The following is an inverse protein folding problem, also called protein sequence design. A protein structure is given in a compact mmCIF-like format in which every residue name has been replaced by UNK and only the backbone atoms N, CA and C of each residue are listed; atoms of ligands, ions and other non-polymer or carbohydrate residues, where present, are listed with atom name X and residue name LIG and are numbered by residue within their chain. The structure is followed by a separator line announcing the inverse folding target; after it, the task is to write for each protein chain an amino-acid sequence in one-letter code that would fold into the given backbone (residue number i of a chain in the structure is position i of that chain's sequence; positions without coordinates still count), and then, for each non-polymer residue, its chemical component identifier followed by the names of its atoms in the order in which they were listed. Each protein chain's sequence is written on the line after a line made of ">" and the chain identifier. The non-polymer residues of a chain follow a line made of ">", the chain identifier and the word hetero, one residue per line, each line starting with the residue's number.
data_IF_774513983423
#
_entry.id   IF_774513983423
#
_cell.length_a   1.000
_cell.length_b   1.000
_cell.length_c   1.000
_cell.angle_alpha   90.00
_cell.angle_beta   90.00
_cell.angle_gamma   90.00
#
_symmetry.space_group_name_H-M   'P 1'
#
loop_
_entity.id
_entity.type
_entity.pdbx_description
1 polymer ?
#
# COMPACT_ATOMS: atom_id res chain seq x y z
N UNK A 1 -31.29 17.67 9.93
CA UNK A 1 -30.06 17.91 10.50
C UNK A 1 -29.59 16.48 9.99
N UNK A 2 -28.32 16.32 9.43
CA UNK A 2 -27.43 15.39 8.24
C UNK A 2 -26.19 14.96 9.62
N UNK A 3 -26.28 13.94 10.64
CA UNK A 3 -25.75 13.03 11.19
C UNK A 3 -24.47 12.53 10.50
N UNK A 4 -23.70 12.77 11.12
CA UNK A 4 -22.29 12.14 10.39
C UNK A 4 -22.11 11.19 11.37
N UNK A 5 -21.56 9.83 10.29
CA UNK A 5 -21.96 8.68 11.22
C UNK A 5 -20.15 8.43 11.10
N UNK A 6 -19.69 7.30 11.79
CA UNK A 6 -18.18 6.73 12.33
C UNK A 6 -18.04 5.38 11.46
N UNK A 7 -17.61 5.13 10.78
CA UNK A 7 -17.78 3.62 9.80
C UNK A 7 -16.34 3.12 9.81
N UNK A 8 -16.26 1.98 10.16
CA UNK A 8 -14.90 1.32 10.01
C UNK A 8 -14.66 0.61 8.66
N UNK A 9 -13.65 0.40 8.01
CA UNK A 9 -13.75 -0.05 6.24
C UNK A 9 -13.43 -1.56 6.95
N UNK A 10 -13.97 -2.69 6.63
CA UNK A 10 -13.36 -3.97 7.12
C UNK A 10 -12.63 -4.61 5.80
N UNK A 11 -12.56 -4.44 4.65
CA UNK A 11 -11.92 -4.94 3.65
C UNK A 11 -13.10 -5.68 2.73
N UNK A 12 -12.78 -6.05 1.47
CA UNK A 12 -13.73 -6.47 0.62
C UNK A 12 -14.83 -5.82 0.09
N UNK A 13 -15.13 -4.54 0.03
CA UNK A 13 -16.03 -3.74 -0.22
C UNK A 13 -17.10 -3.63 0.94
N UNK A 14 -17.33 -4.14 2.16
CA UNK A 14 -17.45 -4.28 3.65
C UNK A 14 -17.43 -2.46 4.22
N UNK A 15 -17.91 -1.95 4.65
CA UNK A 15 -17.99 -0.92 5.53
C UNK A 15 -19.34 -1.36 6.48
N UNK A 16 -18.46 -1.13 8.11
CA UNK A 16 -19.35 -1.31 9.34
C UNK A 16 -19.65 -0.15 10.27
N UNK A 17 -20.68 0.23 10.19
CA UNK A 17 -21.30 1.35 10.76
C UNK A 17 -20.69 1.25 12.19
N UNK A 18 -20.13 2.09 13.07
CA UNK A 18 -19.84 2.27 14.71
C UNK A 18 -21.68 2.14 14.83
N UNK A 19 -22.61 2.89 14.58
CA UNK A 19 -23.86 3.01 14.81
C UNK A 19 -24.69 1.96 14.21
N UNK A 20 -26.10 1.69 14.19
CA UNK A 20 -26.59 1.37 13.54
C UNK A 20 -28.14 2.41 13.29
N UNK A 21 -28.09 2.45 12.26
CA UNK A 21 -28.77 3.80 10.94
C UNK A 21 -30.35 3.39 11.40
N UNK A 22 -31.03 4.00 11.92
CA UNK A 22 -32.68 3.51 12.61
C UNK A 22 -32.53 4.25 11.32
N UNK A 23 -34.34 4.44 10.91
CA UNK A 23 -34.70 5.51 9.59
C UNK A 23 -34.52 4.84 8.33
N UNK A 24 -33.52 4.38 7.68
CA UNK A 24 -32.88 4.08 6.77
C UNK A 24 -33.70 3.39 5.77
N UNK A 25 -34.30 4.12 4.42
CA UNK A 25 -35.76 3.72 3.31
C UNK A 25 -34.60 2.83 2.84
N UNK A 26 -35.39 1.25 2.52
CA UNK A 26 -34.61 0.51 1.90
C UNK A 26 -34.59 0.77 0.62
N UNK A 27 -34.75 2.06 -0.03
CA UNK A 27 -33.80 2.37 -1.57
C UNK A 27 -32.81 3.27 -1.28
N UNK A 28 -32.67 3.88 0.54
CA UNK A 28 -31.15 4.47 0.16
C UNK A 28 -30.17 4.47 -0.45
N UNK A 29 -29.68 5.67 -1.35
CA UNK A 29 -28.28 5.17 -1.52
C UNK A 29 -27.27 6.21 -0.55
N UNK A 30 -25.91 5.60 0.30
CA UNK A 30 -25.63 6.30 0.89
C UNK A 30 -24.01 6.28 0.43
N UNK A 31 -23.93 7.55 0.98
CA UNK A 31 -22.39 8.37 0.13
C UNK A 31 -21.78 7.97 0.90
N UNK A 32 -20.33 7.20 1.01
CA UNK A 32 -19.28 6.41 2.07
C UNK A 32 -18.19 8.07 1.25
N UNK A 33 -17.98 8.76 2.07
CA UNK A 33 -16.35 9.66 1.89
C UNK A 33 -15.62 9.10 2.86
N UNK A 34 -14.48 8.62 2.29
CA UNK A 34 -13.39 8.48 2.68
C UNK A 34 -12.55 9.29 3.12
N UNK A 35 -12.67 9.76 4.50
CA UNK A 35 -11.71 10.91 4.73
C UNK A 35 -10.46 10.19 5.55
N UNK A 36 -9.91 9.85 4.65
CA UNK A 36 -7.99 10.19 5.34
C UNK A 36 -7.92 11.30 5.99
N UNK A 37 -7.68 11.14 7.58
CA UNK A 37 -7.82 12.26 8.39
C UNK A 37 -6.31 13.06 7.83
N UNK A 38 -6.28 14.10 7.42
CA UNK A 38 -4.84 14.88 6.70
C UNK A 38 -4.01 14.91 8.71
N UNK A 39 -4.20 14.61 9.59
CA UNK A 39 -3.69 14.90 10.82
C UNK A 39 -3.08 13.32 11.29
N UNK A 40 -3.60 12.42 10.50
CA UNK A 40 -2.73 10.89 11.20
C UNK A 40 -1.20 10.72 10.34
N UNK A 41 -0.74 12.09 11.42
CA UNK A 41 1.26 12.24 10.84
C UNK A 41 2.29 11.58 11.51
N UNK A 42 1.52 10.56 12.58
CA UNK A 42 2.03 9.13 13.05
C UNK A 42 2.60 8.07 12.25
N UNK A 43 1.67 8.18 10.79
CA UNK A 43 2.05 7.12 9.94
C UNK A 43 2.49 7.10 8.58
N UNK A 44 1.94 8.68 8.24
CA UNK A 44 2.59 8.71 6.86
C UNK A 44 4.37 8.65 6.62
N UNK A 45 5.36 8.71 7.31
CA UNK A 45 6.56 8.77 7.16
C UNK A 45 7.14 7.06 6.85
N UNK A 46 6.42 6.28 7.91
CA UNK A 46 6.65 4.85 8.15
C UNK A 46 5.98 3.78 7.13
N UNK A 47 4.69 4.31 6.65
CA UNK A 47 3.89 3.58 5.86
C UNK A 47 4.29 3.19 4.65
N UNK A 48 4.97 4.67 3.75
CA UNK A 48 5.92 4.47 2.94
C UNK A 48 6.67 3.32 2.44
N UNK A 49 7.91 3.03 3.48
CA UNK A 49 8.73 2.03 3.61
C UNK A 49 7.74 0.81 3.56
N UNK A 50 7.21 0.54 4.81
CA UNK A 50 6.19 -0.55 5.19
C UNK A 50 5.64 -1.13 3.51
N UNK A 51 5.06 0.09 3.20
CA UNK A 51 4.01 -0.25 1.48
C UNK A 51 5.35 -1.16 0.22
N UNK A 52 6.46 0.02 0.35
CA UNK A 52 7.40 -0.48 -0.70
C UNK A 52 7.82 -2.29 -0.17
N UNK A 53 8.00 -2.59 0.88
CA UNK A 53 8.67 -3.79 1.32
C UNK A 53 7.49 -4.80 1.43
N UNK A 54 6.07 -4.48 1.39
CA UNK A 54 5.03 -5.21 1.39
C UNK A 54 5.29 -5.42 -0.50
N UNK A 55 5.06 -4.67 -0.74
CA UNK A 55 4.87 -4.60 -2.84
C UNK A 55 6.28 -5.06 -3.01
N UNK A 56 7.60 -5.16 -2.50
CA UNK A 56 8.56 -6.28 -2.75
C UNK A 56 8.40 -7.62 -2.52
N UNK A 57 7.90 -8.23 -1.51
CA UNK A 57 7.67 -9.12 -0.67
C UNK A 57 5.99 -9.96 -1.75
N UNK A 58 5.42 -9.26 -2.15
CA UNK A 58 4.51 -9.67 -3.37
C UNK A 58 5.08 -10.20 -4.29
N UNK A 59 5.91 -9.11 -5.33
CA UNK A 59 7.05 -10.18 -5.99
C UNK A 59 7.54 -11.17 -5.57
N UNK A 60 8.36 -11.07 -4.44
CA UNK A 60 9.44 -12.05 -4.09
C UNK A 60 8.15 -13.37 -3.84
N UNK A 61 7.35 -13.31 -3.51
CA UNK A 61 6.35 -14.33 -3.42
C UNK A 61 5.94 -15.08 -4.95
N UNK A 62 5.41 -14.09 -5.59
CA UNK A 62 4.66 -14.62 -7.01
C UNK A 62 5.54 -14.97 -8.10
N UNK A 63 7.28 -14.74 -7.91
CA UNK A 63 8.56 -15.33 -8.74
C UNK A 63 9.13 -16.10 -7.36
N UNK A 64 8.85 -16.37 -6.74
CA UNK A 64 9.30 -17.21 -5.57
C UNK A 64 11.08 -17.09 -5.71
N UNK A 65 11.41 -15.97 -6.00
CA UNK A 65 12.98 -15.16 -5.70
C UNK A 65 13.18 -14.36 -5.08
N UNK A 66 13.78 -14.03 -4.05
CA UNK A 66 14.47 -12.87 -3.40
C UNK A 66 14.67 -11.66 -3.97
N UNK A 67 14.42 -10.15 -3.26
CA UNK A 67 14.47 -9.07 -4.59
C UNK A 67 16.48 -9.20 -4.25
N UNK A 68 16.97 -9.08 -3.33
CA UNK A 68 18.43 -9.29 -3.22
C UNK A 68 19.27 -10.35 -4.33
N UNK A 69 18.18 -11.64 -5.14
CA UNK A 69 18.78 -12.44 -5.68
C UNK A 69 18.23 -11.50 -7.56
N UNK A 70 17.00 -11.24 -7.31
CA UNK A 70 16.79 -10.53 -8.37
C UNK A 70 17.44 -9.30 -8.80
N UNK A 71 17.57 -8.48 -7.78
CA UNK A 71 18.21 -7.63 -8.04
C UNK A 71 19.76 -7.25 -8.82
N UNK A 72 20.56 -7.93 -8.65
CA UNK A 72 21.92 -8.16 -9.47
C UNK A 72 21.68 -8.74 -10.55
N UNK A 73 20.64 -9.62 -10.73
CA UNK A 73 20.65 -10.29 -12.45
C UNK A 73 19.61 -9.47 -12.95
N UNK A 74 19.10 -8.69 -12.55
CA UNK A 74 18.35 -7.81 -13.82
C UNK A 74 19.09 -6.38 -13.90
N UNK A 75 20.01 -6.15 -13.65
CA UNK A 75 21.22 -5.05 -13.53
C UNK A 75 21.91 -6.18 -14.30
N UNK A 76 22.58 -7.08 -14.64
CA UNK A 76 23.33 -7.91 -15.17
C UNK A 76 22.60 -8.54 -16.80
N UNK A 77 21.52 -7.66 -17.04
CA UNK A 77 20.56 -8.16 -18.44
C UNK A 77 19.96 -9.52 -18.35
N UNK A 78 19.92 -10.32 -17.25
CA UNK A 78 19.41 -11.69 -16.84
C UNK A 78 18.36 -12.08 -16.53
N UNK A 79 17.48 -10.79 -16.32
CA UNK A 79 16.09 -10.77 -16.49
C UNK A 79 15.95 -10.16 -17.77
N UNK A 80 14.40 -10.56 -17.90
CA UNK A 80 13.90 -10.56 -19.17
C UNK A 80 13.29 -8.43 -19.41
N UNK A 81 12.46 -8.16 -20.51
CA UNK A 81 11.90 -6.65 -20.01
C UNK A 81 10.63 -6.64 -19.39
N UNK A 82 10.49 -7.75 -19.33
CA UNK A 82 9.08 -7.47 -18.83
C UNK A 82 9.05 -6.59 -18.16
N UNK A 83 7.50 -5.95 -17.83
CA UNK A 83 7.22 -4.39 -17.13
C UNK A 83 7.11 -5.31 -15.76
N UNK A 84 6.73 -6.30 -15.23
CA UNK A 84 7.03 -6.64 -13.93
C UNK A 84 8.18 -6.24 -13.21
N UNK A 85 9.25 -6.70 -14.04
CA UNK A 85 10.70 -7.08 -13.60
C UNK A 85 11.38 -5.64 -13.13
N UNK A 86 10.77 -4.26 -14.52
CA UNK A 86 11.27 -3.16 -14.60
C UNK A 86 10.40 -2.56 -12.83
N UNK A 87 9.10 -2.41 -12.92
CA UNK A 87 8.63 -2.11 -11.28
C UNK A 87 9.49 -2.74 -10.36
N UNK A 88 9.94 -4.32 -10.47
CA UNK A 88 10.64 -4.58 -8.87
C UNK A 88 11.37 -4.06 -9.01
N UNK A 89 12.23 -3.47 -9.73
CA UNK A 89 14.17 -2.87 -9.73
C UNK A 89 13.63 -1.91 -9.50
N UNK A 90 12.35 -0.78 -9.92
CA UNK A 90 12.62 0.08 -9.17
C UNK A 90 11.84 0.32 -8.00
N UNK A 91 11.53 -0.46 -7.24
CA UNK A 91 10.90 -0.03 -5.91
C UNK A 91 11.98 -0.49 -5.17
N UNK A 92 12.84 -1.34 -5.63
CA UNK A 92 14.30 -1.43 -4.72
C UNK A 92 15.13 -0.38 -4.90
N UNK A 93 15.07 0.33 -6.06
CA UNK A 93 16.18 1.20 -5.68
C UNK A 93 15.35 2.60 -5.10
N UNK A 94 14.13 2.62 -4.81
CA UNK A 94 13.47 3.77 -3.98
C UNK A 94 13.24 3.72 -2.73
N UNK A 95 13.09 2.06 -2.58
CA UNK A 95 13.62 1.27 -1.28
C UNK A 95 14.97 1.58 -0.22
N UNK A 96 16.49 1.52 -1.56
CA UNK A 96 17.31 2.34 -1.05
C UNK A 96 17.77 3.59 -1.02
N UNK A 97 16.69 4.69 -2.12
CA UNK A 97 17.14 5.84 -1.52
C UNK A 97 15.92 6.56 -0.02
N UNK A 98 15.19 5.82 0.01
CA UNK A 98 14.52 6.24 1.38
C UNK A 98 14.95 5.56 2.65
N UNK A 99 15.82 4.47 2.62
CA UNK A 99 16.56 4.26 4.22
C UNK A 99 17.94 5.51 4.07
N UNK A 100 17.66 5.82 4.91
CA UNK A 100 18.92 6.54 5.17
C UNK A 100 20.20 6.10 5.23
N UNK A 101 20.64 5.96 3.83
CA UNK A 101 22.46 5.69 3.77
C UNK A 101 23.61 5.71 4.87
N UNK A 102 23.28 4.91 5.00
CA UNK A 102 25.08 4.36 6.19
C UNK A 102 26.06 4.32 4.77
N UNK A 103 26.47 5.52 4.21
CA UNK A 103 26.90 6.00 3.46
C UNK A 103 28.62 5.70 3.99
N UNK A 104 29.45 4.61 4.16
CA UNK A 104 30.76 4.56 4.49
C UNK A 104 30.91 5.97 3.42
N UNK A 105 32.17 6.68 3.93
CA UNK A 105 33.00 7.98 3.60
C UNK A 105 34.35 6.88 3.24
#
# INVERSE_FOLDING_TARGET
>A
MSEIIKAIYEGHGLVRLEQELEGVPPQAHLLVLVMTDPNDTSTTQTNGLQALRGQLQAFETRYSMKTAEFYPRFLRGEMGDERDFIVWAGLQELLERMSPQTQPQ
#
